data_IF_178199022287
#
_entry.id   IF_178199022287
#
_cell.length_a   1.000
_cell.length_b   1.000
_cell.length_c   1.000
_cell.angle_alpha   90.00
_cell.angle_beta   90.00
_cell.angle_gamma   90.00
#
_symmetry.space_group_name_H-M   'P 1'
#
loop_
_entity.id
_entity.type
_entity.pdbx_description
1 polymer ?
#
# COMPACT_ATOMS: atom_id res chain seq x y z
N UNK A 1 -26.01 -12.10 -5.39
CA UNK A 1 -24.77 -12.25 -5.08
C UNK A 1 -23.52 -11.56 -6.13
N UNK A 2 -23.43 -12.27 -7.24
CA UNK A 2 -22.51 -11.58 -8.62
C UNK A 2 -22.77 -10.63 -8.97
N UNK A 3 -24.01 -9.55 -8.59
CA UNK A 3 -24.14 -8.09 -9.09
C UNK A 3 -23.66 -7.47 -7.89
N UNK A 4 -24.06 -7.70 -6.78
CA UNK A 4 -22.98 -7.27 -4.97
C UNK A 4 -21.50 -6.71 -5.15
N UNK A 5 -21.29 -8.00 -5.49
CA UNK A 5 -19.45 -7.97 -5.95
C UNK A 5 -19.25 -7.27 -6.91
N UNK A 6 -19.90 -7.04 -8.31
CA UNK A 6 -19.57 -6.17 -9.09
C UNK A 6 -19.48 -4.70 -9.35
N UNK A 7 -20.99 -4.09 -8.32
CA UNK A 7 -20.47 -2.83 -7.59
C UNK A 7 -19.44 -2.86 -6.66
N UNK A 8 -19.20 -3.36 -5.65
CA UNK A 8 -18.02 -3.03 -4.68
C UNK A 8 -16.53 -2.65 -5.72
N UNK A 9 -16.68 -3.91 -6.76
CA UNK A 9 -14.97 -3.92 -7.82
C UNK A 9 -15.37 -2.61 -8.09
N UNK A 10 -16.60 -1.83 -8.86
CA UNK A 10 -16.67 -0.56 -9.41
C UNK A 10 -16.66 0.52 -8.46
N UNK A 11 -16.69 1.07 -7.46
CA UNK A 11 -16.35 1.58 -6.63
C UNK A 11 -15.55 1.60 -6.07
N UNK A 12 -14.56 0.54 -5.92
CA UNK A 12 -13.58 0.27 -5.47
C UNK A 12 -12.45 0.65 -5.94
N UNK A 13 -12.32 0.86 -7.93
CA UNK A 13 -11.69 1.16 -9.05
C UNK A 13 -11.99 2.28 -9.07
N UNK A 14 -12.79 3.10 -8.98
CA UNK A 14 -13.30 4.69 -8.95
C UNK A 14 -12.59 5.53 -7.51
N UNK A 15 -12.70 4.84 -6.58
CA UNK A 15 -11.53 5.15 -5.36
C UNK A 15 -10.05 5.08 -5.57
N UNK A 16 -9.55 4.06 -5.77
CA UNK A 16 -7.86 3.46 -6.60
C UNK A 16 -7.78 4.68 -7.59
N UNK A 17 -8.00 5.88 -7.86
CA UNK A 17 -7.07 6.28 -8.62
C UNK A 17 -5.65 6.96 -8.64
N UNK A 18 -5.15 7.78 -8.80
CA UNK A 18 -3.67 7.90 -9.26
C UNK A 18 -3.28 8.52 -7.99
N UNK A 19 -3.82 9.78 -7.69
CA UNK A 19 -3.56 10.47 -6.41
C UNK A 19 -3.63 9.46 -4.60
N UNK A 20 -4.58 8.12 -5.19
CA UNK A 20 -4.31 7.36 -4.30
C UNK A 20 -3.34 6.40 -4.22
N UNK A 21 -2.70 6.06 -5.58
CA UNK A 21 -1.64 5.04 -5.36
C UNK A 21 -0.22 6.11 -5.11
N UNK A 22 -0.04 7.47 -5.50
CA UNK A 22 0.60 8.42 -4.78
C UNK A 22 0.98 8.75 -3.51
N UNK A 23 -0.49 8.31 -2.74
CA UNK A 23 -0.37 8.13 -1.18
C UNK A 23 -0.27 7.16 -0.76
N UNK A 24 -0.58 6.26 -1.51
CA UNK A 24 -0.07 4.66 -0.72
C UNK A 24 1.35 4.25 -1.14
N UNK A 25 2.45 5.22 -1.92
CA UNK A 25 3.50 5.10 -2.28
C UNK A 25 4.05 5.94 -1.06
N UNK A 26 3.64 7.21 -0.90
CA UNK A 26 4.01 8.05 -0.06
C UNK A 26 4.55 6.97 1.37
N UNK A 27 3.38 6.79 2.07
CA UNK A 27 3.30 5.80 3.33
C UNK A 27 4.19 4.58 3.18
N UNK A 28 4.31 3.80 2.12
CA UNK A 28 5.06 3.03 2.02
C UNK A 28 6.76 3.19 1.66
N UNK A 29 7.05 4.72 1.35
CA UNK A 29 8.27 5.35 1.20
C UNK A 29 8.65 5.65 3.15
N UNK A 30 7.65 6.18 4.23
CA UNK A 30 7.61 6.87 5.28
C UNK A 30 7.68 5.70 6.05
N UNK A 31 7.20 4.86 5.86
CA UNK A 31 7.38 3.50 6.51
C UNK A 31 8.18 3.14 6.49
N UNK A 32 9.24 2.32 5.18
CA UNK A 32 10.14 2.07 5.17
C UNK A 32 11.57 2.83 5.59
N UNK A 33 11.58 4.22 5.06
CA UNK A 33 12.57 5.03 5.69
C UNK A 33 12.52 5.71 7.15
N UNK A 34 11.41 5.79 7.80
CA UNK A 34 10.91 6.38 8.97
C UNK A 34 10.68 5.52 10.16
N UNK A 35 10.00 4.85 10.03
CA UNK A 35 8.90 3.91 10.95
C UNK A 35 10.39 2.60 11.33
N UNK A 36 11.02 2.06 10.16
CA UNK A 36 11.95 0.97 10.58
C UNK A 36 12.89 1.42 11.03
N UNK A 37 13.61 2.82 10.98
CA UNK A 37 14.58 3.70 11.24
C UNK A 37 14.53 3.99 13.00
N UNK A 38 13.29 4.33 13.22
CA UNK A 38 12.77 4.85 14.55
C UNK A 38 12.84 3.54 15.13
N UNK A 39 11.85 2.28 14.57
CA UNK A 39 12.08 0.97 15.80
C UNK A 39 13.58 0.79 15.75
N UNK A 40 14.11 0.71 14.41
CA UNK A 40 15.73 0.13 15.07
C UNK A 40 16.52 0.80 16.20
N UNK A 41 16.27 2.32 16.41
CA UNK A 41 16.34 3.17 17.37
C UNK A 41 16.17 2.87 18.59
N UNK A 42 14.87 2.28 18.89
CA UNK A 42 14.23 1.59 19.81
C UNK A 42 14.73 0.07 20.49
N UNK A 43 15.98 -0.14 19.47
CA UNK A 43 15.95 -1.63 19.39
C UNK A 43 15.11 -2.78 19.49
N UNK A 44 14.03 -2.52 18.33
CA UNK A 44 12.92 -2.79 18.36
C UNK A 44 13.39 -3.80 16.77
N UNK A 45 13.77 -4.52 16.97
CA UNK A 45 14.83 -5.18 15.25
C UNK A 45 13.48 -6.00 14.55
N UNK A 46 13.12 -6.43 14.89
CA UNK A 46 11.92 -7.68 14.36
C UNK A 46 10.53 -6.71 13.90
N UNK A 47 10.10 -5.86 14.71
CA UNK A 47 9.19 -4.83 14.31
C UNK A 47 9.37 -3.75 13.22
N UNK A 48 11.10 -3.31 13.10
CA UNK A 48 11.72 -2.54 12.08
C UNK A 48 11.94 -3.27 10.83
N UNK A 49 12.16 -5.18 10.90
CA UNK A 49 11.89 -5.46 9.82
C UNK A 49 10.89 -5.45 9.55
N UNK A 50 9.52 -5.54 10.14
CA UNK A 50 8.36 -5.40 9.66
C UNK A 50 8.45 -4.39 9.11
N UNK A 51 7.92 -3.03 9.83
CA UNK A 51 7.96 -2.20 8.80
C UNK A 51 8.59 -1.96 7.49
N UNK A 52 9.63 -2.52 7.39
CA UNK A 52 10.66 -2.62 5.98
C UNK A 52 9.61 -3.58 4.98
N UNK A 53 9.10 -4.72 5.44
CA UNK A 53 8.64 -5.60 4.50
C UNK A 53 7.22 -4.73 4.45
N UNK A 54 6.16 -4.68 5.34
CA UNK A 54 5.09 -3.27 4.59
C UNK A 54 5.43 -2.22 3.92
N UNK A 55 6.40 -1.12 4.35
CA UNK A 55 6.46 -0.22 3.35
C UNK A 55 7.06 -0.95 1.66
N UNK A 56 8.03 -1.89 1.86
CA UNK A 56 8.12 -2.20 0.67
C UNK A 56 6.81 -2.99 -0.36
N UNK A 57 5.88 -3.26 0.39
CA UNK A 57 4.76 -4.02 -0.11
C UNK A 57 3.98 -3.26 -0.53
N UNK A 58 3.83 -1.64 0.04
CA UNK A 58 2.91 -0.60 0.09
C UNK A 58 3.31 0.10 -1.40
N UNK A 59 4.53 0.18 -1.31
CA UNK A 59 5.29 0.78 -2.63
C UNK A 59 5.17 0.20 -4.00
N UNK A 60 5.40 -1.51 -3.89
CA UNK A 60 4.68 -2.26 -4.94
C UNK A 60 4.02 -2.67 -5.00
N UNK A 61 3.03 -3.31 -4.53
CA UNK A 61 1.67 -3.62 -4.45
C UNK A 61 0.46 -1.91 -4.77
N UNK A 62 0.87 -1.05 -4.44
CA UNK A 62 0.06 -0.45 -4.80
C UNK A 62 0.12 0.07 -6.39
N UNK A 63 0.72 0.56 -7.02
CA UNK A 63 1.38 0.42 -8.23
C UNK A 63 0.73 -0.94 -9.05
N UNK A 64 0.56 -2.23 -8.44
CA UNK A 64 0.53 -3.12 -9.54
C UNK A 64 -0.75 -3.44 -9.32
N UNK A 65 -1.83 -2.72 -8.40
CA UNK A 65 -3.02 -2.97 -8.37
C UNK A 65 -3.63 -1.78 -8.94
N UNK A 66 -3.18 -0.34 -9.34
CA UNK A 66 -3.50 0.42 -10.16
C UNK A 66 -3.35 0.09 -11.46
N UNK A 67 -2.32 -0.86 -12.02
CA UNK A 67 -2.40 -1.23 -13.29
C UNK A 67 -3.43 -2.39 -13.32
N UNK A 68 -3.75 -3.18 -12.15
CA UNK A 68 -4.73 -4.25 -12.34
C UNK A 68 -6.17 -3.61 -12.96
N UNK A 69 -6.44 -2.88 -11.90
CA UNK A 69 -7.99 -1.91 -11.78
C UNK A 69 -7.78 -1.53 -13.23
N UNK A 70 -7.00 -0.60 -13.52
CA UNK A 70 -6.88 0.24 -14.90
C UNK A 70 -7.52 -1.01 -16.60
N UNK A 71 -6.89 -2.12 -15.81
CA UNK A 71 -7.18 -3.56 -17.19
C UNK A 71 -8.13 -4.03 -16.87
N UNK A 72 -9.19 -4.52 -15.98
CA UNK A 72 -10.40 -5.15 -15.57
C UNK A 72 -11.41 -3.60 -16.16
#
# INVERSE_FOLDING_TARGET
MLSFLKTIITEFKDLYNLYMVVLVIAIGLFTFFVDKKSLARKKLQKEANLARIIGISYILVGPILYIIFKML
#
